data_IF_522811975765
#
_entry.id   IF_522811975765
#
_cell.length_a   1.000
_cell.length_b   1.000
_cell.length_c   1.000
_cell.angle_alpha   90.00
_cell.angle_beta   90.00
_cell.angle_gamma   90.00
#
_symmetry.space_group_name_H-M   'P 1'
#
loop_
_entity.id
_entity.type
_entity.pdbx_description
1 polymer ?
#
# COMPACT_ATOMS: atom_id res chain seq x y z
N UNK A 1 -17.84 -14.06 -17.78
CA UNK A 1 -17.16 -12.87 -17.70
C UNK A 1 -16.06 -12.28 -18.28
N UNK A 2 -14.51 -13.31 -18.20
CA UNK A 2 -14.01 -13.09 -19.16
C UNK A 2 -14.17 -12.03 -20.22
N UNK A 3 -15.30 -12.76 -21.29
CA UNK A 3 -15.17 -11.87 -22.58
C UNK A 3 -15.49 -10.54 -22.15
N UNK A 4 -16.30 -10.11 -20.68
CA UNK A 4 -17.14 -8.21 -20.59
C UNK A 4 -15.37 -8.02 -20.61
N UNK A 5 -14.29 -8.89 -19.55
CA UNK A 5 -12.82 -8.29 -19.91
C UNK A 5 -12.21 -7.40 -20.61
N UNK A 6 -12.43 -8.60 -21.57
CA UNK A 6 -11.48 -8.90 -22.69
C UNK A 6 -12.29 -7.37 -23.61
N UNK A 7 -13.22 -7.31 -23.88
CA UNK A 7 -13.87 -6.41 -24.51
C UNK A 7 -13.28 -4.97 -23.90
N UNK A 8 -13.47 -5.24 -22.70
CA UNK A 8 -13.29 -3.93 -21.65
C UNK A 8 -11.86 -3.84 -21.94
N UNK A 9 -10.72 -4.44 -21.81
CA UNK A 9 -9.04 -4.23 -22.28
C UNK A 9 -9.22 -3.78 -23.77
N UNK A 10 -9.82 -4.40 -24.98
CA UNK A 10 -10.04 -3.84 -26.24
C UNK A 10 -10.35 -2.59 -26.30
N UNK A 11 -11.61 -2.18 -25.29
CA UNK A 11 -11.85 -0.74 -25.60
C UNK A 11 -10.96 0.50 -25.29
N UNK A 12 -10.24 0.01 -24.38
CA UNK A 12 -9.20 0.99 -23.70
C UNK A 12 -7.83 1.13 -24.15
N UNK A 13 -7.42 0.07 -24.62
CA UNK A 13 -5.94 -0.01 -25.52
C UNK A 13 -6.33 0.52 -26.73
N UNK A 14 -7.30 0.07 -27.04
CA UNK A 14 -7.84 0.04 -28.70
C UNK A 14 -7.13 -0.62 -29.49
N UNK A 15 -7.01 -2.04 -28.94
CA UNK A 15 -6.61 -2.84 -29.72
C UNK A 15 -7.08 -4.49 -29.43
N UNK A 16 -7.51 -5.11 -30.34
CA UNK A 16 -8.28 -6.48 -30.54
C UNK A 16 -7.29 -7.44 -29.35
N UNK A 17 -8.28 -7.74 -28.60
CA UNK A 17 -7.82 -8.33 -27.26
C UNK A 17 -8.63 -9.78 -27.20
N UNK A 18 -8.45 -10.85 -27.14
CA UNK A 18 -9.15 -11.93 -27.07
C UNK A 18 -8.47 -13.08 -25.91
N UNK A 19 -9.49 -13.46 -24.81
CA UNK A 19 -8.83 -14.69 -23.52
C UNK A 19 -8.55 -15.55 -24.39
N UNK A 20 -7.23 -16.06 -24.47
CA UNK A 20 -7.50 -17.14 -25.23
C UNK A 20 -6.75 -18.34 -24.29
N UNK A 21 -6.26 -18.27 -23.21
CA UNK A 21 -5.60 -18.67 -21.90
C UNK A 21 -6.17 -18.15 -20.35
N UNK A 22 -6.50 -18.42 -19.44
CA UNK A 22 -6.41 -17.75 -17.98
C UNK A 22 -6.00 -18.90 -17.26
N UNK A 23 -5.08 -18.60 -16.19
CA UNK A 23 -4.49 -19.47 -15.14
C UNK A 23 -5.15 -18.49 -13.73
N UNK A 24 -4.89 -19.41 -13.18
CA UNK A 24 -4.82 -18.80 -11.72
C UNK A 24 -3.55 -18.61 -11.48
N UNK A 25 -2.72 -17.61 -10.48
CA UNK A 25 -1.63 -16.89 -9.72
C UNK A 25 -1.79 -16.88 -8.38
N UNK A 26 -0.94 -16.01 -7.50
CA UNK A 26 -1.08 -15.56 -6.64
C UNK A 26 -1.37 -14.60 -6.81
N UNK A 27 -2.19 -13.57 -6.15
CA UNK A 27 -2.64 -12.48 -5.95
C UNK A 27 -3.03 -11.83 -4.97
N UNK A 28 -2.00 -11.85 -3.86
CA UNK A 28 -2.43 -11.95 -2.50
C UNK A 28 -3.48 -12.80 -1.67
N UNK A 29 -3.88 -12.27 0.06
CA UNK A 29 -4.47 -12.95 0.75
C UNK A 29 -5.94 -12.32 0.44
N UNK A 30 -6.23 -11.65 -0.59
CA UNK A 30 -7.90 -11.51 0.01
C UNK A 30 -8.59 -11.05 -1.59
N UNK A 31 -7.37 -11.39 -2.54
CA UNK A 31 -8.27 -10.80 -4.44
C UNK A 31 -7.71 -12.40 -5.07
N UNK A 32 -8.62 -12.99 -5.98
CA UNK A 32 -7.94 -14.16 -6.78
C UNK A 32 -7.45 -13.29 -7.88
N UNK A 33 -5.72 -13.60 -8.22
CA UNK A 33 -5.12 -13.62 -9.56
C UNK A 33 -5.23 -14.38 -10.61
N UNK A 34 -4.91 -13.78 -11.91
CA UNK A 34 -5.33 -14.37 -12.67
C UNK A 34 -4.06 -14.02 -13.76
N UNK A 35 -3.63 -14.93 -14.73
CA UNK A 35 -2.96 -14.62 -15.72
C UNK A 35 -3.77 -14.22 -16.68
N UNK A 36 -3.91 -13.61 -17.55
CA UNK A 36 -5.12 -13.92 -18.71
C UNK A 36 -3.84 -13.33 -20.51
N UNK A 37 -4.06 -14.50 -21.28
CA UNK A 37 -3.39 -14.65 -22.24
C UNK A 37 -3.83 -14.60 -23.27
N UNK A 38 -3.38 -13.66 -24.47
CA UNK A 38 -3.81 -13.73 -25.54
C UNK A 38 -3.34 -12.48 -27.03
N UNK A 39 -3.59 -12.79 -28.28
CA UNK A 39 -3.18 -12.36 -29.19
C UNK A 39 -1.27 -11.84 -28.67
N UNK A 40 -0.49 -12.48 -28.05
CA UNK A 40 0.66 -12.26 -27.84
C UNK A 40 0.79 -11.45 -26.68
N UNK A 41 -0.08 -10.86 -26.20
CA UNK A 41 -0.03 -10.64 -24.86
C UNK A 41 -0.92 -10.89 -23.69
N UNK A 42 -0.32 -10.10 -22.53
CA UNK A 42 -0.52 -11.42 -20.89
C UNK A 42 -0.56 -9.87 -20.12
N UNK A 43 -1.62 -9.76 -19.29
CA UNK A 43 -2.21 -9.29 -18.57
C UNK A 43 -2.24 -9.84 -17.24
N UNK A 44 -2.37 -8.97 -15.89
CA UNK A 44 -2.70 -9.32 -14.67
C UNK A 44 -3.89 -9.13 -14.36
N UNK A 45 -4.70 -9.79 -13.85
CA UNK A 45 -6.25 -9.63 -13.60
C UNK A 45 -7.04 -9.95 -11.96
N UNK A 46 -6.97 -8.96 -11.16
CA UNK A 46 -7.54 -9.32 -9.93
C UNK A 46 -8.87 -9.29 -9.98
N UNK A 47 -9.76 -10.41 -9.16
CA UNK A 47 -11.03 -10.36 -8.95
C UNK A 47 -11.49 -10.75 -7.80
N UNK A 48 -12.07 -10.28 -7.29
CA UNK A 48 -13.37 -9.93 -6.07
C UNK A 48 -14.70 -9.77 -6.58
N UNK A 49 -15.91 -10.27 -5.54
CA UNK A 49 -16.91 -9.70 -5.67
C UNK A 49 -17.53 -8.27 -6.21
N UNK A 50 -18.57 -8.36 -6.64
CA UNK A 50 -19.25 -7.01 -7.46
C UNK A 50 -19.11 -5.66 -6.42
N UNK A 51 -19.25 -6.30 -5.03
CA UNK A 51 -19.39 -4.86 -3.63
C UNK A 51 -17.72 -4.47 -3.91
N UNK A 52 -17.30 -4.94 -3.75
CA UNK A 52 -15.54 -4.51 -4.17
C UNK A 52 -14.86 -3.53 -5.26
N UNK A 53 -15.87 -2.72 -6.27
CA UNK A 53 -15.10 -2.34 -7.43
C UNK A 53 -14.93 -1.27 -6.97
N UNK A 54 -15.05 -0.53 -5.67
CA UNK A 54 -14.67 0.96 -5.26
C UNK A 54 -13.36 0.51 -4.64
N UNK A 55 -12.49 -0.73 -4.04
CA UNK A 55 -11.60 -1.13 -3.80
C UNK A 55 -10.30 -0.97 -5.16
N UNK A 56 -11.31 -1.44 -6.45
CA UNK A 56 -10.14 -2.19 -7.13
C UNK A 56 -9.84 -0.48 -7.63
N UNK A 57 -11.37 0.37 -7.99
CA UNK A 57 -10.87 1.43 -8.20
C UNK A 57 -9.96 2.86 -7.49
N UNK A 58 -10.26 2.85 -6.50
CA UNK A 58 -8.82 3.19 -5.62
C UNK A 58 -7.53 2.57 -6.16
N UNK A 59 -7.11 1.51 -6.00
CA UNK A 59 -6.04 0.79 -5.93
C UNK A 59 -5.59 1.38 -7.56
N UNK A 60 -6.19 1.19 -8.41
CA UNK A 60 -6.13 1.77 -9.72
C UNK A 60 -5.25 3.10 -9.70
N UNK A 61 -6.27 4.25 -8.96
CA UNK A 61 -6.01 5.41 -8.68
C UNK A 61 -4.79 5.67 -8.45
N UNK A 62 -4.20 4.88 -7.14
CA UNK A 62 -2.81 5.00 -6.42
C UNK A 62 -1.70 4.82 -7.13
N UNK A 63 -2.03 3.33 -8.30
CA UNK A 63 -0.88 3.01 -9.02
C UNK A 63 -1.14 4.01 -10.55
N UNK A 64 -1.79 4.65 -10.80
CA UNK A 64 -1.84 5.79 -11.75
C UNK A 64 -1.20 6.81 -11.36
N UNK A 65 -1.31 7.25 -10.05
CA UNK A 65 -0.62 8.62 -9.33
C UNK A 65 0.89 7.93 -8.80
N UNK A 66 1.43 7.05 -8.86
CA UNK A 66 2.41 6.97 -8.89
C UNK A 66 3.46 6.74 -9.62
N UNK A 67 3.11 6.38 -11.15
CA UNK A 67 3.11 6.31 -12.13
C UNK A 67 3.28 7.22 -12.85
N UNK A 68 2.87 8.52 -12.59
CA UNK A 68 2.78 9.71 -13.23
C UNK A 68 3.71 10.03 -12.75
N UNK A 69 4.41 10.10 -11.86
CA UNK A 69 5.60 10.44 -11.29
C UNK A 69 7.14 10.31 -11.92
N UNK A 70 6.81 8.95 -12.39
CA UNK A 70 7.82 8.71 -12.73
C UNK A 70 9.09 8.15 -12.13
N UNK A 71 8.90 7.59 -11.12
CA UNK A 71 9.60 7.73 -10.05
C UNK A 71 10.63 6.02 -9.61
N UNK A 72 9.10 5.42 -9.57
CA UNK A 72 9.53 4.04 -9.00
C UNK A 72 8.77 3.59 -9.54
N UNK A 73 8.69 2.44 -10.52
CA UNK A 73 8.41 1.31 -11.19
C UNK A 73 7.01 0.81 -10.48
N UNK A 74 5.93 1.00 -11.35
CA UNK A 74 4.39 -0.10 -10.61
C UNK A 74 3.86 -0.31 -12.09
N UNK A 75 2.76 -1.56 -11.90
CA UNK A 75 1.83 -2.11 -12.67
C UNK A 75 1.15 -0.96 -13.49
N UNK A 76 1.13 -1.05 -14.64
CA UNK A 76 0.22 -0.21 -15.06
C UNK A 76 -1.06 -0.51 -15.30
N UNK A 77 -1.91 0.36 -14.80
CA UNK A 77 -3.82 0.06 -14.48
C UNK A 77 -4.33 0.10 -15.46
N UNK A 78 -4.69 -1.02 -16.62
CA UNK A 78 -5.51 -1.10 -17.80
C UNK A 78 -6.76 -0.28 -17.74
N UNK A 79 -7.46 -1.38 -16.45
CA UNK A 79 -8.82 -1.20 -16.60
C UNK A 79 -9.83 -2.06 -15.80
N UNK A 80 -10.60 -1.53 -15.17
CA UNK A 80 -11.59 -1.74 -13.78
C UNK A 80 -12.55 -1.96 -14.04
N UNK A 81 -13.58 -2.72 -13.25
CA UNK A 81 -14.99 -2.60 -13.46
C UNK A 81 -16.14 -3.65 -12.75
N UNK A 82 -16.94 -3.80 -12.85
CA UNK A 82 -18.07 -5.16 -12.62
C UNK A 82 -18.02 -6.04 -14.35
N UNK A 83 -17.92 -7.27 -13.64
CA UNK A 83 -18.12 -8.39 -15.03
C UNK A 83 -19.06 -9.28 -14.27
N UNK A 84 -20.43 -9.42 -14.83
CA UNK A 84 -21.39 -10.65 -14.31
C UNK A 84 -21.13 -10.10 -12.66
N UNK A 85 -20.59 -11.09 -12.00
CA UNK A 85 -21.67 -11.07 -10.12
C UNK A 85 -20.00 -10.53 -9.78
N UNK A 86 -19.00 -10.55 -10.36
CA UNK A 86 -17.56 -10.07 -9.64
C UNK A 86 -16.85 -8.34 -10.31
N UNK A 87 -16.11 -7.80 -9.16
CA UNK A 87 -15.25 -6.46 -9.25
C UNK A 87 -13.94 -7.22 -9.90
N UNK A 88 -13.28 -6.38 -10.75
CA UNK A 88 -11.60 -6.78 -11.28
C UNK A 88 -11.15 -5.78 -11.63
N UNK A 89 -9.71 -5.67 -11.48
CA UNK A 89 -8.77 -4.61 -12.15
C UNK A 89 -7.94 -5.87 -12.94
N UNK A 90 -7.79 -4.89 -14.20
CA UNK A 90 -6.70 -5.41 -14.80
C UNK A 90 -5.57 -4.69 -14.61
N UNK A 91 -4.57 -5.01 -14.73
CA UNK A 91 -3.02 -4.48 -14.71
C UNK A 91 -1.77 -4.89 -15.87
N UNK A 92 -0.76 -4.29 -16.01
CA UNK A 92 -0.14 -4.80 -16.60
C UNK A 92 0.28 -6.01 -16.31
N UNK A 93 0.66 -7.13 -17.31
CA UNK A 93 1.98 -8.51 -16.55
C UNK A 93 3.49 -7.82 -16.77
N UNK A 94 3.58 -8.32 -15.47
CA UNK A 94 5.46 -7.84 -14.96
C UNK A 94 5.88 -9.52 -14.83
N UNK A 95 6.64 -9.46 -16.03
CA UNK A 95 7.83 -11.17 -15.17
C UNK A 95 9.00 -10.32 -14.18
N UNK A 96 8.69 -11.35 -12.98
CA UNK A 96 9.61 -11.39 -12.12
C UNK A 96 10.87 -11.78 -11.83
N UNK A 97 11.80 -11.61 -11.58
CA UNK A 97 12.96 -12.29 -11.36
C UNK A 97 13.89 -11.94 -10.12
N UNK A 98 15.14 -12.70 -10.31
CA UNK A 98 16.00 -12.76 -8.90
C UNK A 98 16.34 -11.17 -8.43
N UNK A 99 16.40 -10.28 -7.31
CA UNK A 99 17.14 -9.06 -6.84
C UNK A 99 18.57 -9.29 -6.74
N UNK A 100 19.25 -8.42 -7.02
CA UNK A 100 20.75 -8.08 -6.50
C UNK A 100 20.98 -6.90 -5.91
N UNK A 101 22.15 -6.83 -5.27
CA UNK A 101 22.45 -5.55 -4.53
C UNK A 101 21.92 -4.13 -5.01
N UNK A 102 22.45 -3.93 -6.18
CA UNK A 102 22.11 -2.75 -7.21
C UNK A 102 20.67 -2.62 -7.46
N UNK A 103 19.98 -3.32 -7.73
CA UNK A 103 18.31 -3.68 -8.09
C UNK A 103 17.74 -2.81 -6.56
N UNK A 104 18.32 -3.45 -5.82
CA UNK A 104 17.52 -3.20 -4.45
C UNK A 104 18.21 -1.89 -3.93
N UNK A 105 18.97 -1.22 -3.81
CA UNK A 105 20.04 0.27 -3.71
C UNK A 105 18.96 1.47 -4.82
N UNK A 106 19.31 0.87 -6.02
CA UNK A 106 18.01 1.35 -7.18
C UNK A 106 16.33 1.57 -5.98
N UNK A 107 16.06 0.66 -6.11
CA UNK A 107 14.62 0.52 -5.25
C UNK A 107 14.58 1.70 -4.17
N UNK A 108 15.91 1.96 -3.25
CA UNK A 108 15.80 2.45 -2.06
C UNK A 108 15.36 3.93 -2.81
N UNK A 109 16.39 3.73 -3.71
CA UNK A 109 16.53 5.79 -4.45
C UNK A 109 15.47 6.52 -4.97
N UNK A 110 14.68 5.29 -6.00
CA UNK A 110 13.43 5.23 -6.45
C UNK A 110 12.53 5.80 -5.40
N UNK A 111 12.55 4.81 -4.72
CA UNK A 111 11.42 5.18 -3.22
C UNK A 111 11.55 6.63 -2.62
N UNK A 112 13.03 7.35 -2.33
CA UNK A 112 13.25 8.40 -1.88
C UNK A 112 13.29 9.47 -2.95
N UNK A 113 12.63 9.24 -4.83
CA UNK A 113 12.72 10.31 -5.36
C UNK A 113 10.81 10.49 -5.51
N UNK A 114 9.84 9.38 -5.24
CA UNK A 114 8.59 8.96 -5.04
C UNK A 114 8.50 9.70 -3.46
N UNK A 115 8.73 10.03 -2.62
CA UNK A 115 8.48 10.48 -1.39
C UNK A 115 8.83 12.07 -1.55
N UNK A 116 10.35 12.65 -2.42
CA UNK A 116 10.24 13.87 -2.81
C UNK A 116 9.25 14.43 -3.31
N UNK A 117 8.56 14.18 -3.91
CA UNK A 117 7.14 14.39 -4.47
C UNK A 117 6.27 15.46 -4.55
N UNK A 118 6.26 16.46 -4.41
CA UNK A 118 5.40 17.42 -3.41
C UNK A 118 3.97 17.95 -4.23
N UNK A 119 3.03 17.02 -4.63
CA UNK A 119 2.00 17.25 -5.04
C UNK A 119 0.86 17.88 -4.11
N UNK A 120 1.27 17.75 -3.11
CA UNK A 120 -0.23 18.20 -1.71
C UNK A 120 0.81 18.93 -0.85
N UNK A 121 -0.25 20.42 -0.34
CA UNK A 121 0.29 20.72 1.47
C UNK A 121 -0.06 20.20 2.04
N UNK A 122 -1.42 18.97 2.13
CA UNK A 122 -2.12 18.24 3.14
C UNK A 122 -2.10 17.05 3.29
N UNK A 123 -2.09 16.21 4.47
CA UNK A 123 -2.36 14.59 4.63
C UNK A 123 -3.64 14.01 3.99
N UNK A 124 -3.66 13.06 3.61
CA UNK A 124 -4.89 12.09 3.41
C UNK A 124 -4.62 12.06 1.83
N UNK A 125 -5.97 12.03 1.20
CA UNK A 125 -5.99 11.73 -0.55
C UNK A 125 -7.62 12.41 -0.80
N UNK A 126 -7.49 12.37 -1.97
CA UNK A 126 -9.19 12.38 -2.64
C UNK A 126 -10.10 11.61 -2.53
N UNK A 127 -9.91 10.57 -2.18
CA UNK A 127 -10.78 9.42 -1.51
C UNK A 127 -10.26 8.37 -0.87
N UNK A 128 -11.13 8.07 -0.07
CA UNK A 128 -10.78 6.82 0.75
C UNK A 128 -10.26 5.61 -0.50
N UNK A 129 -9.50 4.35 0.40
CA UNK A 129 -9.23 3.29 -0.41
C UNK A 129 -8.98 2.56 0.53
N UNK A 130 -8.95 1.51 0.96
CA UNK A 130 -9.04 0.14 1.44
C UNK A 130 -7.01 -0.30 2.56
N UNK A 131 -6.39 -0.79 2.70
CA UNK A 131 -5.69 -1.38 3.55
C UNK A 131 -5.25 -2.60 3.88
N UNK A 132 -5.58 -3.64 3.19
CA UNK A 132 -6.19 -4.82 2.49
C UNK A 132 -7.66 -4.93 2.45
N UNK A 133 -8.89 -5.46 3.51
CA UNK A 133 -9.84 -5.03 3.14
C UNK A 133 -10.67 -4.23 4.10
N UNK A 134 -9.37 -3.75 4.78
CA UNK A 134 -9.79 -2.51 5.89
C UNK A 134 -10.26 -1.35 4.97
N UNK A 135 -11.34 -0.57 5.37
CA UNK A 135 -11.16 0.68 4.72
C UNK A 135 -10.03 1.52 5.22
N UNK A 136 -9.61 2.57 4.74
CA UNK A 136 -8.50 3.53 4.64
C UNK A 136 -9.18 4.68 4.80
N UNK A 137 -9.78 5.32 5.84
CA UNK A 137 -9.36 6.71 6.13
C UNK A 137 -8.61 8.29 5.44
N UNK A 138 -9.07 8.88 4.16
CA UNK A 138 -8.63 9.82 3.86
C UNK A 138 -8.52 11.12 3.74
N UNK A 139 -9.32 11.31 4.92
CA UNK A 139 -10.08 13.12 5.30
C UNK A 139 -9.17 13.30 4.91
N UNK A 140 -8.74 14.80 4.32
CA UNK A 140 -7.67 15.74 4.33
C UNK A 140 -7.72 16.70 5.91
N UNK A 141 -6.33 16.69 6.21
CA UNK A 141 -5.91 17.16 7.08
C UNK A 141 -4.45 18.23 6.86
N UNK A 142 -4.38 18.97 7.96
CA UNK A 142 -3.21 19.80 7.67
C UNK A 142 -2.12 19.36 8.80
N UNK A 143 -2.54 18.61 9.45
CA UNK A 143 -1.61 18.27 10.90
C UNK A 143 -1.35 16.36 10.69
N UNK A 144 -0.07 16.67 10.42
CA UNK A 144 -0.13 14.97 10.83
C UNK A 144 0.05 14.04 11.98
N UNK A 145 0.06 14.75 12.57
CA UNK A 145 -0.08 13.89 14.39
C UNK A 145 -1.65 13.78 14.55
N UNK A 146 -2.42 14.43 14.44
CA UNK A 146 -4.07 14.63 14.01
C UNK A 146 -4.37 13.54 13.24
N UNK A 147 -4.18 13.47 11.53
CA UNK A 147 -4.48 12.66 10.78
C UNK A 147 -3.76 11.29 10.99
N UNK A 148 -2.70 10.99 11.46
CA UNK A 148 -2.08 9.75 12.13
C UNK A 148 -2.88 9.29 13.08
N UNK A 149 -3.22 9.98 14.77
CA UNK A 149 -3.79 9.44 15.56
C UNK A 149 -5.26 9.18 15.18
N UNK A 150 -6.17 9.94 14.72
CA UNK A 150 -7.29 9.58 14.64
C UNK A 150 -7.69 8.54 13.13
N UNK A 151 -7.23 8.74 12.21
CA UNK A 151 -7.74 8.39 10.63
C UNK A 151 -6.93 7.03 10.37
N UNK A 152 -5.35 6.71 11.42
CA UNK A 152 -5.06 5.75 11.56
C UNK A 152 -5.22 5.17 12.74
N UNK A 153 -4.63 5.26 13.80
CA UNK A 153 -4.62 4.28 14.69
C UNK A 153 -6.31 4.04 15.72
N UNK A 154 -6.79 5.64 15.81
CA UNK A 154 -8.34 5.56 16.19
C UNK A 154 -9.22 4.79 15.78
N UNK A 155 -8.93 4.72 14.39
CA UNK A 155 -9.73 4.13 13.33
C UNK A 155 -9.82 2.51 13.51
N UNK A 156 -8.38 2.37 13.64
CA UNK A 156 -8.36 0.72 13.65
C UNK A 156 -8.70 0.17 14.91
N UNK A 157 -8.50 0.94 16.52
CA UNK A 157 -9.16 0.63 17.94
C UNK A 157 -10.08 0.21 17.62
N UNK A 158 -11.24 1.28 17.01
CA UNK A 158 -12.38 0.88 17.11
C UNK A 158 -13.08 -0.07 16.11
N UNK A 159 -12.29 -0.17 15.45
CA UNK A 159 -12.58 -1.68 14.25
C UNK A 159 -12.01 -2.74 15.14
N UNK A 160 -10.88 -2.53 15.90
CA UNK A 160 -10.53 -3.58 17.07
C UNK A 160 -11.82 -3.80 18.01
N UNK A 161 -12.21 -2.69 18.68
CA UNK A 161 -13.24 -3.27 19.92
C UNK A 161 -14.35 -3.33 19.28
N UNK A 162 -15.13 -3.52 18.22
CA UNK A 162 -16.13 -3.89 17.53
C UNK A 162 -15.64 -5.57 17.34
N UNK A 163 -14.46 -5.85 16.92
CA UNK A 163 -14.15 -7.01 16.52
C UNK A 163 -14.06 -8.34 17.89
N UNK A 164 -13.93 -7.74 19.30
CA UNK A 164 -13.95 -7.95 20.56
C UNK A 164 -12.55 -8.10 20.70
N UNK A 165 -11.86 -7.08 20.33
CA UNK A 165 -10.29 -7.15 20.99
C UNK A 165 -10.47 -6.05 22.32
N UNK A 166 -9.38 -6.64 23.05
CA UNK A 166 -8.78 -5.68 24.32
C UNK A 166 -7.52 -4.89 24.08
N UNK A 167 -7.53 -3.59 24.33
CA UNK A 167 -6.95 -2.68 23.56
C UNK A 167 -7.18 -1.40 24.76
N UNK A 168 -5.98 -0.49 25.08
CA UNK A 168 -6.79 1.08 25.86
C UNK A 168 -7.09 1.11 25.19
N UNK A 169 -8.26 2.35 25.68
CA UNK A 169 -9.59 3.04 25.00
C UNK A 169 -9.09 4.23 24.54
N UNK A 170 -9.70 4.61 23.30
CA UNK A 170 -8.76 5.31 21.83
C UNK A 170 -8.90 7.00 22.77
N UNK A 171 -9.26 7.52 23.91
CA UNK A 171 -9.33 8.42 24.73
C UNK A 171 -8.10 8.36 25.23
N UNK A 172 -7.66 7.41 25.82
CA UNK A 172 -5.98 7.50 26.10
C UNK A 172 -4.88 7.41 25.23
N UNK A 173 -5.26 6.52 24.06
CA UNK A 173 -4.19 6.14 23.15
C UNK A 173 -4.18 7.37 22.21
N UNK A 174 -5.08 7.95 21.62
CA UNK A 174 -5.02 9.26 20.25
C UNK A 174 -3.94 10.69 21.26
N UNK A 175 -4.52 10.92 22.55
CA UNK A 175 -3.66 12.05 23.12
C UNK A 175 -1.97 11.86 23.11
N UNK A 176 -2.10 10.67 23.40
CA UNK A 176 -0.25 9.84 23.29
C UNK A 176 0.43 9.78 22.42
N UNK A 177 -0.27 9.51 21.13
CA UNK A 177 0.07 9.36 19.97
C UNK A 177 0.10 11.24 19.89
N UNK A 178 -0.63 12.04 19.52
CA UNK A 178 -0.48 13.06 19.14
C UNK A 178 0.70 14.04 19.93
N UNK A 179 0.76 13.64 21.04
CA UNK A 179 1.59 14.13 21.75
C UNK A 179 3.48 13.90 21.55
N UNK A 180 3.31 12.58 21.06
CA UNK A 180 5.02 12.46 20.44
C UNK A 180 5.14 12.51 18.83
N UNK A 181 4.18 13.02 18.33
CA UNK A 181 4.29 13.39 17.17
C UNK A 181 4.28 14.99 17.08
N UNK A 182 3.93 15.87 18.03
CA UNK A 182 3.53 17.29 18.30
C UNK A 182 4.72 17.85 17.33
N UNK A 183 6.20 17.34 17.96
CA UNK A 183 7.11 18.39 16.99
C UNK A 183 7.60 17.16 15.95
N UNK A 184 6.93 16.41 15.18
CA UNK A 184 7.14 16.24 13.70
C UNK A 184 6.33 16.82 13.03
N UNK A 185 6.70 17.70 12.47
CA UNK A 185 6.08 18.09 11.08
C UNK A 185 6.53 17.78 9.48
N UNK A 186 6.51 16.77 8.84
CA UNK A 186 6.95 16.07 8.32
C UNK A 186 6.39 17.09 6.78
N UNK A 187 7.28 16.97 5.78
CA UNK A 187 6.42 17.52 4.62
C UNK A 187 5.37 16.27 4.03
N UNK A 188 3.94 16.48 3.18
CA UNK A 188 2.98 15.43 3.04
C UNK A 188 3.82 15.05 1.79
N UNK A 189 4.02 13.29 1.75
CA UNK A 189 4.84 12.47 0.95
C UNK A 189 3.87 11.37 0.38
N UNK A 190 4.23 11.85 -1.18
CA UNK A 190 3.16 10.49 -1.70
C UNK A 190 3.77 9.11 -1.52
N UNK A 191 2.84 8.19 -0.29
CA UNK A 191 3.49 6.84 -0.02
C UNK A 191 2.86 5.67 -0.81
N UNK A 192 3.66 4.97 -0.38
CA UNK A 192 2.70 3.52 -1.09
C UNK A 192 1.68 3.04 -0.01
N UNK A 193 2.07 3.06 1.44
CA UNK A 193 0.81 3.01 2.57
C UNK A 193 1.00 1.69 2.68
N UNK A 194 1.70 0.39 1.89
CA UNK A 194 1.46 -0.67 1.99
C UNK A 194 2.85 -2.05 1.87
N UNK A 195 3.77 -0.71 2.23
CA UNK A 195 5.21 -1.67 1.55
C UNK A 195 5.91 -2.29 2.68
N UNK A 196 5.74 -3.91 2.19
CA UNK A 196 6.12 -4.79 2.52
C UNK A 196 7.05 -6.04 1.96
N UNK A 197 7.42 -6.88 2.01
CA UNK A 197 8.42 -7.82 1.00
C UNK A 197 7.61 -8.32 0.12
N UNK A 198 6.06 -8.59 -0.06
CA UNK A 198 4.90 -8.72 -0.15
C UNK A 198 4.52 -8.53 -2.14
N UNK A 199 5.36 -6.91 -1.04
CA UNK A 199 4.46 -5.89 -2.54
C UNK A 199 5.66 -5.37 -3.10
N UNK A 200 7.21 -5.74 -3.04
CA UNK A 200 8.08 -4.82 -3.69
C UNK A 200 9.29 -6.54 -4.15
N UNK A 201 9.00 -5.80 -5.43
CA UNK A 201 9.72 -7.05 -6.53
C UNK A 201 11.09 -6.64 -7.86
N UNK A 202 11.37 -6.97 -8.32
CA UNK A 202 12.44 -7.03 -9.26
C UNK A 202 12.04 -7.43 -10.30
N UNK A 203 11.75 -6.83 -11.57
CA UNK A 203 11.76 -7.35 -12.87
C UNK A 203 12.73 -8.31 -13.41
N UNK A 204 12.54 -9.15 -14.26
CA UNK A 204 13.49 -10.10 -15.04
C UNK A 204 14.60 -9.09 -15.32
N UNK A 205 14.29 -7.85 -16.11
CA UNK A 205 15.53 -7.17 -16.33
C UNK A 205 15.93 -6.43 -15.32
N UNK A 206 16.09 -6.56 -13.79
CA UNK A 206 16.64 -5.89 -13.05
C UNK A 206 15.91 -4.87 -12.45
N UNK A 207 15.21 -4.21 -12.78
CA UNK A 207 13.93 -2.97 -12.60
C UNK A 207 13.37 -3.09 -11.65
N UNK A 208 13.63 -2.45 -10.03
CA UNK A 208 12.60 -2.47 -9.07
C UNK A 208 10.87 -1.89 -9.21
N UNK A 209 10.26 -2.71 -8.86
CA UNK A 209 8.61 -2.75 -9.03
C UNK A 209 8.08 -2.75 -7.36
N UNK A 210 7.18 -1.95 -7.39
CA UNK A 210 5.79 -1.81 -6.29
C UNK A 210 4.80 -1.99 -6.55
N UNK A 211 4.23 -2.86 -6.12
CA UNK A 211 2.84 -3.48 -5.88
C UNK A 211 1.62 -3.05 -4.78
N UNK A 212 0.62 -3.55 -5.59
CA UNK A 212 -0.89 -3.50 -4.11
C UNK A 212 -0.50 -2.03 -3.37
N UNK A 213 -0.77 -1.04 -4.03
CA UNK A 213 -0.44 0.07 -2.91
C UNK A 213 -1.88 0.31 -2.02
N UNK A 214 -1.82 1.16 -1.17
CA UNK A 214 -2.72 1.88 -0.25
C UNK A 214 -2.49 3.56 -0.13
N UNK A 215 -2.57 3.85 -1.06
CA UNK A 215 -1.75 5.45 -1.42
C UNK A 215 -2.23 6.25 -0.82
N UNK A 216 -1.77 7.18 -0.21
CA UNK A 216 -2.24 8.32 -0.01
C UNK A 216 -1.12 9.96 0.67
N UNK A 217 -1.47 11.00 0.57
CA UNK A 217 -0.38 11.83 1.04
C UNK A 217 -0.20 11.56 2.31
N UNK A 218 1.36 11.65 3.22
CA UNK A 218 1.64 10.79 4.37
C UNK A 218 2.96 11.13 4.85
N UNK A 219 3.30 10.96 6.12
CA UNK A 219 5.25 11.12 6.58
C UNK A 219 5.43 9.88 5.61
N UNK A 220 6.58 10.11 4.53
CA UNK A 220 7.80 9.29 4.47
C UNK A 220 7.82 7.40 4.85
N UNK A 221 8.03 8.50 6.71
CA UNK A 221 8.95 7.30 7.22
C UNK A 221 7.52 5.96 7.67
N UNK A 222 6.40 6.18 6.95
CA UNK A 222 5.56 4.93 7.17
C UNK A 222 5.85 3.47 6.59
N UNK A 223 6.01 4.35 5.10
CA UNK A 223 6.48 3.25 4.10
C UNK A 223 7.80 2.56 4.71
N UNK A 224 8.71 3.23 4.98
CA UNK A 224 9.96 2.80 5.58
C UNK A 224 9.65 1.63 6.86
N UNK A 225 8.72 2.38 7.91
CA UNK A 225 8.76 1.13 9.10
C UNK A 225 8.32 0.26 8.78
N UNK A 226 7.33 0.22 7.47
CA UNK A 226 6.68 -0.77 7.19
C UNK A 226 7.29 -2.44 6.72
N UNK A 227 8.54 -1.82 5.58
CA UNK A 227 9.88 -2.37 5.11
C UNK A 227 10.33 -3.06 6.27
N UNK A 228 10.28 -2.90 7.39
CA UNK A 228 11.25 -3.13 8.30
C UNK A 228 10.37 -4.59 9.43
N UNK A 229 9.30 -4.34 9.15
CA UNK A 229 8.23 -4.99 9.84
C UNK A 229 8.37 -6.37 10.06
N UNK A 230 8.09 -7.23 8.70
CA UNK A 230 8.18 -8.73 8.21
C UNK A 230 9.40 -8.82 7.48
N UNK A 231 10.64 -8.81 8.62
CA UNK A 231 11.62 -9.23 8.36
C UNK A 231 12.92 -8.46 7.63
N UNK A 232 12.34 -7.46 7.25
CA UNK A 232 13.31 -6.09 6.56
C UNK A 232 13.46 -6.52 5.20
N UNK A 233 13.93 -5.09 4.51
CA UNK A 233 14.49 -5.52 3.20
C UNK A 233 16.29 -5.37 3.50
N UNK A 234 16.79 -5.58 1.74
CA UNK A 234 18.59 -5.83 2.05
C UNK A 234 18.88 -4.28 2.57
N UNK A 235 19.86 -4.54 3.40
CA UNK A 235 20.66 -3.58 3.43
C UNK A 235 20.92 -2.32 2.55
N UNK A 236 21.31 -3.07 1.43
CA UNK A 236 21.23 -2.07 -0.03
C UNK A 236 20.62 -0.95 -0.31
N UNK A 237 18.74 -1.32 -0.30
CA UNK A 237 17.60 -0.60 -0.19
C UNK A 237 17.72 0.56 1.16
N UNK A 238 18.03 0.60 1.92
CA UNK A 238 18.34 1.53 2.77
C UNK A 238 19.33 2.21 2.86
N UNK A 239 20.39 1.76 2.14
CA UNK A 239 21.55 2.58 1.67
C UNK A 239 20.88 3.93 0.74
N UNK A 240 20.45 3.27 -0.64
CA UNK A 240 20.22 3.74 -1.53
C UNK A 240 18.99 5.02 -0.88
N UNK A 241 18.40 4.89 0.37
CA UNK A 241 17.14 5.51 -0.12
C UNK A 241 17.73 6.46 1.23
N UNK A 242 18.69 6.48 2.17
CA UNK A 242 18.85 7.91 2.64
C UNK A 242 20.22 8.26 1.78
N UNK A 243 20.35 7.73 1.45
CA UNK A 243 21.59 8.24 0.47
C UNK A 243 21.20 9.79 -0.70
N UNK A 244 19.57 9.40 -0.85
CA UNK A 244 18.84 10.39 -1.19
C UNK A 244 17.70 11.41 -0.78
N UNK A 245 17.44 10.89 0.67
CA UNK A 245 16.37 11.65 1.26
C UNK A 245 16.23 10.39 3.07
N UNK A 246 17.69 11.33 3.68
CA UNK A 246 18.17 10.90 5.10
C UNK A 246 17.01 10.73 5.60
N UNK A 247 16.90 9.82 6.80
CA UNK A 247 15.47 9.26 7.70
C UNK A 247 15.93 10.75 8.95
N UNK A 248 15.17 11.83 9.04
CA UNK A 248 15.25 12.43 10.25
C UNK A 248 15.82 12.10 11.61
N UNK A 249 15.95 12.52 12.87
CA UNK A 249 16.41 12.33 13.77
C UNK A 249 14.68 11.37 14.57
N UNK A 250 14.57 10.65 15.68
CA UNK A 250 13.60 10.45 16.17
C UNK A 250 12.70 9.66 15.89
N UNK A 251 13.41 8.74 14.12
CA UNK A 251 12.97 8.08 13.27
C UNK A 251 12.29 6.46 14.32
N UNK A 252 13.80 6.20 15.11
CA UNK A 252 12.92 4.87 15.72
C UNK A 252 11.93 4.40 16.74
N UNK A 253 11.52 5.68 17.22
CA UNK A 253 10.21 6.23 17.95
C UNK A 253 9.22 6.11 17.37
N UNK A 254 9.08 6.83 16.36
CA UNK A 254 7.69 7.13 15.45
C UNK A 254 7.62 5.45 14.60
N UNK A 255 8.96 4.74 14.38
CA UNK A 255 8.71 3.49 13.55
C UNK A 255 7.86 2.84 14.43
N UNK A 256 7.81 2.66 15.70
CA UNK A 256 6.85 1.56 16.30
C UNK A 256 5.38 2.16 16.50
N UNK A 257 4.96 3.77 16.32
CA UNK A 257 4.26 4.19 15.97
C UNK A 257 3.85 3.70 14.89
N UNK A 258 4.39 3.71 13.55
CA UNK A 258 3.59 3.47 12.59
C UNK A 258 3.73 2.09 12.19
N UNK A 259 4.60 1.09 12.74
CA UNK A 259 4.00 -0.35 12.50
C UNK A 259 2.99 -0.61 13.03
N UNK A 260 2.47 0.14 14.69
CA UNK A 260 1.64 0.05 15.29
C UNK A 260 -0.11 -0.12 14.08
N UNK A 261 -0.06 0.88 13.37
CA UNK A 261 -1.08 1.07 12.82
C UNK A 261 -1.13 -0.18 11.26
N UNK A 262 -0.20 -0.85 11.27
CA UNK A 262 -0.19 -2.16 10.29
C UNK A 262 -0.62 -3.41 11.08
N UNK A 263 -0.28 -3.22 12.26
CA UNK A 263 -0.23 -4.60 13.75
C UNK A 263 -1.93 -4.73 14.09
N UNK A 264 -2.22 -3.78 14.05
CA UNK A 264 -3.88 -3.55 14.66
C UNK A 264 -4.34 -3.49 13.44
N UNK A 265 -4.29 -3.60 11.86
CA UNK A 265 -4.78 -3.74 10.73
C UNK A 265 -4.84 -5.25 10.66
N UNK A 266 -3.49 -5.73 10.98
CA UNK A 266 -3.20 -7.15 10.59
C UNK A 266 -4.29 -7.92 12.35
N UNK A 267 -4.64 -7.41 13.18
CA UNK A 267 -5.43 -7.94 13.94
C UNK A 267 -6.97 -7.82 13.72
N UNK A 268 -7.37 -6.66 12.95
CA UNK A 268 -8.54 -6.80 12.68
C UNK A 268 -8.79 -7.62 11.22
N UNK A 269 -7.73 -7.77 10.43
CA UNK A 269 -7.89 -8.99 9.37
C UNK A 269 -8.21 -10.33 9.45
N UNK A 270 -6.91 -10.74 10.98
CA UNK A 270 -6.43 -12.27 11.10
C UNK A 270 -7.14 -12.43 12.36
N UNK A 271 -6.86 -11.46 13.29
CA UNK A 271 -7.24 -11.60 14.82
C UNK A 271 -5.72 -12.62 15.54
N UNK A 272 -5.91 -12.98 16.71
CA UNK A 272 -4.86 -13.45 17.04
C UNK A 272 -3.46 -13.30 17.84
N UNK A 273 -2.44 -14.34 17.13
CA UNK A 273 -1.02 -13.52 17.97
C UNK A 273 -0.56 -12.02 17.86
N UNK A 274 -1.76 -10.82 16.68
CA UNK A 274 -1.20 -9.43 16.51
C UNK A 274 -1.90 -8.64 17.43
N UNK A 275 -2.65 -9.35 18.48
CA UNK A 275 -3.25 -8.79 19.91
C UNK A 275 -2.24 -8.52 20.72
N UNK A 276 -1.71 -9.62 20.97
CA UNK A 276 -0.19 -9.54 21.83
C UNK A 276 0.84 -8.33 21.41
N UNK A 277 0.86 -7.88 20.17
CA UNK A 277 2.02 -7.72 19.95
C UNK A 277 1.84 -6.23 19.33
N UNK A 278 0.25 -6.01 19.39
CA UNK A 278 -0.29 -4.27 19.58
C UNK A 278 -0.33 -3.79 20.93
N UNK A 279 -0.65 -4.63 21.86
CA UNK A 279 -0.78 -4.50 23.38
C UNK A 279 0.74 -4.19 24.06
N UNK A 280 2.22 -4.82 23.33
CA UNK A 280 2.98 -4.47 23.84
C UNK A 280 3.86 -2.83 23.42
N UNK A 281 3.08 -2.81 22.47
CA UNK A 281 3.69 -1.63 21.50
C UNK A 281 2.99 -0.47 21.96
N UNK A 282 1.77 -0.59 22.55
CA UNK A 282 0.52 0.12 23.13
C UNK A 282 1.25 0.46 24.44
N UNK A 283 1.97 -0.58 25.22
CA UNK A 283 2.75 -0.21 26.68
C UNK A 283 4.14 0.47 26.39
N UNK A 284 4.58 -0.03 25.13
CA UNK A 284 5.89 1.42 24.81
C UNK A 284 5.37 2.43 24.71
N UNK A 285 3.92 2.86 24.40
CA UNK A 285 3.80 4.06 23.84
C UNK A 285 3.08 4.85 24.92
N UNK A 286 2.37 4.10 25.60
CA UNK A 286 1.59 4.96 27.18
C UNK A 286 2.78 4.90 28.26
#
# INVERSE_FOLDING_TARGET
MWTQIARHITQTTEKPFEIEKSRPVSGGCINQGYAVSGNGLIYFVKINQANQEAMFAAEALGLKQIHATKTIRVPEPICWGIAEKSSYLVLEWLEFGGGNSQSWEKMGRNLAHLHQVSLSDRFGWHCNNTIGSTPQINTISNNWADFFAHQRIGYQLRLAKERGGNFPDEDQVIPAISEILSQHQPHPSLVHGDLWSGNAAITVDGEPVILDPATYWGDREVDLAMTELFGGFPAAFYRGYNDVFPLDAGYQKRKTLYNLYHILNHFNLFGGGYASQANRMLQEIL
#
